data_IF_602903514046
#
_entry.id   IF_602903514046
#
_cell.length_a   1.000
_cell.length_b   1.000
_cell.length_c   1.000
_cell.angle_alpha   90.00
_cell.angle_beta   90.00
_cell.angle_gamma   90.00
#
_symmetry.space_group_name_H-M   'P 1'
#
loop_
_entity.id
_entity.type
_entity.pdbx_description
1 polymer ?
#
# COMPACT_ATOMS: atom_id res chain seq x y z
N UNK A 1 62.01 -1.11 43.21
CA UNK A 1 62.56 -2.43 43.88
C UNK A 1 61.13 -2.72 44.11
N UNK A 2 60.49 -4.27 43.55
CA UNK A 2 58.95 -5.14 43.40
C UNK A 2 58.05 -4.25 42.49
N UNK A 3 57.76 -4.70 40.83
CA UNK A 3 57.04 -5.58 40.78
C UNK A 3 56.24 -5.62 41.40
N UNK A 4 55.27 -5.91 40.54
CA UNK A 4 53.94 -6.68 40.51
C UNK A 4 52.48 -6.22 39.63
N UNK A 5 53.00 -6.88 38.56
CA UNK A 5 51.79 -7.90 38.05
C UNK A 5 50.90 -7.20 37.17
N UNK A 6 50.89 -7.53 36.26
CA UNK A 6 50.09 -7.36 34.71
C UNK A 6 49.09 -8.03 35.07
N UNK A 7 47.36 -7.62 35.20
CA UNK A 7 45.91 -8.27 34.44
C UNK A 7 45.79 -8.20 33.42
N UNK A 8 45.80 -8.95 32.45
CA UNK A 8 45.72 -8.91 30.76
C UNK A 8 44.02 -8.92 31.27
N UNK A 9 42.86 -8.14 31.00
CA UNK A 9 41.69 -8.68 30.98
C UNK A 9 41.15 -8.69 29.68
N UNK A 10 41.23 -10.31 29.57
CA UNK A 10 40.33 -10.96 28.42
C UNK A 10 39.20 -10.60 28.47
N UNK A 11 39.11 -9.52 27.67
CA UNK A 11 37.49 -9.33 26.90
C UNK A 11 36.85 -10.77 26.40
N UNK A 12 36.22 -11.59 26.68
CA UNK A 12 35.64 -12.76 26.12
C UNK A 12 33.92 -12.47 25.74
N UNK A 13 34.17 -11.78 24.07
CA UNK A 13 33.45 -11.71 23.39
C UNK A 13 32.67 -12.46 23.28
N UNK A 14 31.51 -12.82 23.98
CA UNK A 14 30.65 -13.79 23.91
C UNK A 14 29.87 -13.59 22.68
N UNK A 15 30.18 -13.86 21.63
CA UNK A 15 29.01 -13.92 20.34
C UNK A 15 27.64 -14.94 20.91
N UNK A 16 26.29 -13.98 21.26
CA UNK A 16 25.49 -14.03 21.39
C UNK A 16 24.85 -14.72 19.80
N UNK A 17 25.16 -16.01 19.38
CA UNK A 17 24.73 -16.48 18.74
C UNK A 17 22.63 -16.48 18.98
N UNK A 18 22.43 -15.36 18.35
CA UNK A 18 21.08 -15.00 18.04
C UNK A 18 21.09 -16.43 16.82
N UNK A 19 19.87 -17.46 17.71
CA UNK A 19 19.52 -18.77 16.81
C UNK A 19 18.55 -17.75 15.56
N UNK A 20 19.29 -18.55 14.51
CA UNK A 20 18.15 -17.99 13.54
C UNK A 20 17.01 -18.81 13.59
N UNK A 21 16.17 -18.18 13.45
CA UNK A 21 14.50 -18.54 13.37
C UNK A 21 14.64 -19.80 12.43
N UNK A 22 14.29 -20.76 13.33
CA UNK A 22 14.19 -21.75 13.22
C UNK A 22 13.13 -22.30 11.92
N UNK A 23 13.06 -22.44 10.62
CA UNK A 23 12.13 -22.74 9.69
C UNK A 23 11.24 -24.08 10.24
N UNK A 24 9.98 -24.28 10.18
CA UNK A 24 9.05 -25.05 10.88
C UNK A 24 9.68 -26.12 10.02
N UNK A 25 9.57 -27.51 10.12
CA UNK A 25 10.25 -28.69 10.15
C UNK A 25 10.08 -29.33 8.50
N UNK A 26 8.90 -28.76 7.86
CA UNK A 26 8.23 -29.16 6.68
C UNK A 26 8.66 -28.16 5.43
N UNK A 27 8.68 -26.40 6.00
CA UNK A 27 9.06 -25.48 5.41
C UNK A 27 10.79 -25.42 4.35
N UNK A 28 11.81 -25.97 5.46
CA UNK A 28 12.85 -26.59 5.23
C UNK A 28 13.09 -27.65 3.49
N UNK A 29 12.34 -28.70 3.62
CA UNK A 29 11.75 -29.52 3.00
C UNK A 29 11.38 -29.21 1.56
N UNK A 30 10.20 -27.89 1.65
CA UNK A 30 9.52 -27.47 0.72
C UNK A 30 11.43 -26.55 -0.15
N UNK A 31 11.23 -25.69 0.48
CA UNK A 31 12.24 -24.73 0.37
C UNK A 31 13.78 -25.19 -0.26
N UNK A 32 14.03 -26.66 -0.13
CA UNK A 32 15.17 -27.29 -0.70
C UNK A 32 15.05 -27.54 -2.21
N UNK A 33 13.23 -27.48 -2.65
CA UNK A 33 13.32 -27.21 -3.94
C UNK A 33 13.00 -25.69 -4.40
N UNK A 34 12.13 -25.42 -3.56
CA UNK A 34 11.25 -23.87 -3.84
C UNK A 34 12.63 -22.64 -4.06
N UNK A 35 13.34 -23.11 -3.29
CA UNK A 35 14.48 -21.71 -3.13
C UNK A 35 15.39 -21.95 -4.36
N UNK A 36 15.60 -22.36 -4.94
CA UNK A 36 16.78 -23.00 -5.63
C UNK A 36 15.96 -23.04 -7.08
N UNK A 37 14.65 -23.48 -7.70
CA UNK A 37 13.93 -23.06 -8.76
C UNK A 37 14.09 -21.77 -9.72
N UNK A 38 14.92 -22.11 -10.67
CA UNK A 38 14.86 -20.98 -11.46
C UNK A 38 14.00 -20.80 -12.87
N UNK A 39 13.22 -20.01 -13.53
CA UNK A 39 12.59 -19.78 -14.58
C UNK A 39 10.69 -20.07 -13.98
N UNK A 40 10.06 -20.18 -14.78
CA UNK A 40 8.91 -20.63 -14.66
C UNK A 40 8.63 -21.84 -15.06
N UNK A 41 7.27 -22.61 -14.49
CA UNK A 41 7.08 -24.18 -14.44
C UNK A 41 5.41 -23.63 -16.11
N UNK A 42 5.22 -24.28 -16.99
CA UNK A 42 4.20 -24.27 -17.46
C UNK A 42 3.42 -24.69 -16.70
N UNK A 43 1.99 -24.63 -16.53
CA UNK A 43 0.89 -25.10 -16.21
C UNK A 43 -0.03 -25.13 -17.43
N UNK A 44 -1.13 -25.83 -17.00
CA UNK A 44 -2.17 -25.93 -18.14
C UNK A 44 -2.45 -25.13 -18.44
N UNK A 45 -2.93 -25.07 -20.14
CA UNK A 45 -3.18 -23.70 -20.93
C UNK A 45 -1.85 -22.53 -21.10
N UNK A 46 -0.83 -22.38 -21.23
CA UNK A 46 0.21 -22.47 -21.22
C UNK A 46 0.40 -21.23 -20.69
N UNK A 47 -0.07 -20.94 -19.18
CA UNK A 47 0.62 -20.26 -17.94
C UNK A 47 1.77 -20.50 -17.69
N UNK A 48 2.72 -19.84 -17.66
CA UNK A 48 3.79 -19.22 -17.41
C UNK A 48 3.71 -19.31 -15.60
N UNK A 49 4.30 -19.82 -14.36
CA UNK A 49 4.48 -19.63 -13.32
C UNK A 49 5.63 -19.85 -12.34
N UNK A 50 6.38 -18.32 -11.77
CA UNK A 50 7.29 -19.11 -10.86
C UNK A 50 6.81 -19.31 -10.29
N UNK A 51 7.39 -20.63 -9.31
CA UNK A 51 6.74 -21.32 -7.86
C UNK A 51 8.40 -21.11 -7.09
N UNK A 52 9.33 -20.26 -7.65
CA UNK A 52 10.18 -19.83 -6.85
C UNK A 52 10.17 -19.12 -5.09
N UNK A 53 10.68 -19.76 -4.54
CA UNK A 53 10.37 -18.54 -3.03
C UNK A 53 11.81 -18.42 -2.13
N UNK A 54 12.03 -17.25 -2.45
CA UNK A 54 13.57 -16.51 -1.09
C UNK A 54 13.00 -17.04 -0.28
N UNK A 55 13.77 -17.85 0.57
CA UNK A 55 14.14 -18.32 1.61
C UNK A 55 14.23 -17.16 3.01
N UNK A 56 15.06 -16.33 2.64
CA UNK A 56 15.28 -15.55 3.84
C UNK A 56 14.11 -14.64 3.70
N UNK A 57 13.92 -14.38 2.61
CA UNK A 57 12.69 -13.10 2.59
C UNK A 57 11.03 -13.91 3.47
N UNK A 58 11.34 -15.11 3.02
CA UNK A 58 9.90 -15.68 3.36
C UNK A 58 10.06 -15.41 5.25
N UNK A 59 11.45 -16.03 5.77
CA UNK A 59 11.58 -16.18 7.18
C UNK A 59 11.64 -14.84 7.65
N UNK A 60 11.32 -13.67 6.67
CA UNK A 60 11.08 -11.90 7.29
C UNK A 60 9.83 -11.78 7.36
N UNK A 61 8.98 -12.70 6.85
CA UNK A 61 7.40 -12.48 6.62
C UNK A 61 6.99 -12.62 7.69
N UNK A 62 5.88 -12.37 8.27
CA UNK A 62 4.74 -12.72 10.01
C UNK A 62 4.57 -13.73 9.65
N UNK A 63 4.69 -14.58 8.42
CA UNK A 63 4.46 -16.25 8.29
C UNK A 63 5.53 -16.91 8.08
N UNK A 64 6.78 -16.39 8.64
CA UNK A 64 7.94 -17.02 8.00
C UNK A 64 8.53 -18.42 9.09
N UNK A 65 7.40 -18.44 10.19
CA UNK A 65 7.42 -19.61 10.97
C UNK A 65 6.56 -20.90 10.44
N UNK A 66 5.54 -20.61 9.68
CA UNK A 66 4.71 -21.25 9.60
C UNK A 66 5.35 -22.47 8.50
N UNK A 67 4.64 -23.94 8.61
CA UNK A 67 4.89 -24.47 7.76
C UNK A 67 4.54 -23.83 6.08
N UNK A 68 4.70 -24.69 5.00
CA UNK A 68 4.64 -24.38 3.81
C UNK A 68 3.23 -25.22 3.67
N UNK A 69 2.87 -26.10 4.11
CA UNK A 69 1.18 -27.08 4.08
C UNK A 69 -0.01 -26.17 4.73
N UNK A 70 0.76 -25.58 5.72
CA UNK A 70 -0.38 -25.25 6.48
C UNK A 70 -1.22 -23.82 5.69
N UNK A 71 -1.02 -23.62 4.42
CA UNK A 71 -1.68 -23.00 3.52
C UNK A 71 -1.73 -23.47 2.00
N UNK A 72 -0.59 -24.60 1.48
CA UNK A 72 -0.95 -25.32 0.76
C UNK A 72 -1.48 -26.57 1.36
N UNK A 73 -2.85 -26.40 1.25
CA UNK A 73 -3.80 -27.57 1.90
C UNK A 73 -3.45 -29.13 1.23
N UNK A 74 -3.60 -28.47 -0.33
CA UNK A 74 -3.76 -29.77 -1.57
C UNK A 74 -2.32 -30.60 -2.05
N UNK A 75 -1.09 -30.21 -1.28
CA UNK A 75 -0.03 -30.36 -2.26
C UNK A 75 0.40 -31.42 -0.64
N UNK A 76 0.74 -33.02 -1.13
CA UNK A 76 1.33 -33.77 -0.05
C UNK A 76 2.41 -34.92 -0.54
N UNK A 77 3.34 -35.29 -0.39
CA UNK A 77 4.59 -35.69 -0.61
C UNK A 77 5.79 -34.97 -1.21
N UNK A 78 7.07 -35.46 -1.66
CA UNK A 78 7.83 -35.20 -3.16
C UNK A 78 8.15 -36.23 -4.26
N UNK A 79 8.04 -36.08 -5.46
CA UNK A 79 7.04 -35.26 -6.01
C UNK A 79 5.85 -34.96 -5.62
N UNK A 80 5.12 -33.81 -5.48
CA UNK A 80 3.59 -34.09 -4.96
C UNK A 80 2.88 -34.48 -6.27
N UNK A 81 2.39 -34.94 -6.38
CA UNK A 81 1.19 -35.22 -7.30
C UNK A 81 0.27 -34.38 -6.89
N UNK A 82 -0.65 -33.34 -7.66
CA UNK A 82 -1.66 -32.55 -7.75
C UNK A 82 -2.86 -32.96 -6.26
N UNK A 83 -3.71 -32.02 -6.07
CA UNK A 83 -4.65 -32.16 -4.83
C UNK A 83 -4.71 -33.49 -4.15
N UNK A 84 -4.10 -33.58 -3.08
CA UNK A 84 -3.96 -35.28 -2.33
C UNK A 84 -4.55 -35.36 -1.31
N UNK A 85 -4.96 -34.40 -0.55
CA UNK A 85 -5.84 -34.23 0.61
C UNK A 85 -7.08 -33.67 0.33
N UNK A 86 -8.09 -34.06 1.08
CA UNK A 86 -9.52 -33.46 1.27
C UNK A 86 -9.40 -32.12 1.89
N UNK A 87 -9.81 -31.03 1.14
CA UNK A 87 -9.71 -29.44 1.67
C UNK A 87 -10.88 -29.45 1.74
N UNK A 88 -11.09 -28.13 3.06
CA UNK A 88 -12.49 -28.07 4.03
C UNK A 88 -13.29 -27.28 3.03
N UNK A 89 -14.47 -27.60 2.91
CA UNK A 89 -15.37 -27.57 2.07
C UNK A 89 -15.42 -25.80 1.92
N UNK A 90 -15.78 -24.88 2.74
CA UNK A 90 -15.54 -23.91 2.48
C UNK A 90 -14.19 -23.14 1.96
N UNK A 91 -13.26 -23.88 2.18
CA UNK A 91 -11.89 -22.92 1.74
C UNK A 91 -12.04 -23.81 -0.08
N UNK A 92 -12.63 -24.82 0.05
CA UNK A 92 -12.58 -25.18 -1.17
C UNK A 92 -13.41 -24.42 -2.17
N UNK A 93 -14.75 -23.81 -1.68
CA UNK A 93 -15.96 -22.64 -2.59
C UNK A 93 -14.87 -21.38 -2.49
N UNK A 94 -14.66 -21.20 -1.54
CA UNK A 94 -13.26 -19.99 -1.52
C UNK A 94 -12.47 -19.56 -2.77
N UNK A 95 -11.91 -20.95 -2.98
CA UNK A 95 -10.72 -21.38 -3.49
C UNK A 95 -11.59 -20.93 -5.30
N UNK A 96 -12.55 -22.08 -5.12
CA UNK A 96 -12.90 -21.71 -7.02
C UNK A 96 -13.72 -20.74 -6.75
N UNK A 97 -13.81 -19.25 -5.91
CA UNK A 97 -14.29 -18.05 -6.43
C UNK A 97 -12.93 -17.30 -6.51
N UNK A 98 -11.63 -17.34 -6.23
CA UNK A 98 -10.44 -16.52 -6.35
C UNK A 98 -9.96 -17.52 -7.55
N UNK A 99 -10.21 -18.61 -8.06
CA UNK A 99 -9.53 -18.94 -8.75
C UNK A 99 -8.86 -17.92 -10.55
N UNK A 100 -9.60 -17.48 -10.63
CA UNK A 100 -9.27 -16.80 -11.80
C UNK A 100 -8.34 -15.33 -11.63
N UNK A 101 -7.99 -15.36 -10.35
CA UNK A 101 -7.03 -14.20 -9.79
C UNK A 101 -5.75 -14.82 -9.43
N UNK A 102 -5.96 -15.94 -8.47
CA UNK A 102 -4.83 -16.93 -7.83
C UNK A 102 -4.01 -17.66 -9.12
N UNK A 103 -3.86 -17.18 -10.13
CA UNK A 103 -3.17 -18.60 -11.04
C UNK A 103 -2.69 -19.67 -10.48
N UNK A 104 -1.64 -19.54 -9.36
CA UNK A 104 -0.75 -20.45 -9.03
C UNK A 104 -1.39 -21.68 -8.02
N UNK A 105 -1.87 -21.54 -6.64
CA UNK A 105 -2.32 -22.05 -6.02
C UNK A 105 -3.93 -21.37 -5.35
N UNK A 106 -5.06 -21.33 -5.69
CA UNK A 106 -6.26 -20.60 -4.94
C UNK A 106 -6.59 -21.57 -4.19
N UNK A 107 -6.59 -22.63 -3.77
CA UNK A 107 -7.04 -22.98 -2.11
C UNK A 107 -5.68 -22.48 -1.67
N UNK A 108 -4.41 -22.76 -1.19
CA UNK A 108 -3.94 -21.70 -0.85
C UNK A 108 -4.04 -20.04 -0.31
N UNK A 109 -4.23 -19.62 -1.63
CA UNK A 109 -4.91 -18.15 -1.19
C UNK A 109 -6.35 -18.10 -0.09
N UNK A 110 -6.99 -19.48 -0.17
CA UNK A 110 -8.28 -19.44 0.13
C UNK A 110 -8.36 -19.70 1.93
N UNK A 111 -6.65 -20.27 2.07
CA UNK A 111 -6.47 -20.82 3.53
C UNK A 111 -6.49 -19.63 4.56
N UNK A 112 -6.15 -19.08 4.16
CA UNK A 112 -6.45 -17.46 4.99
C UNK A 112 -7.74 -18.04 5.99
N UNK A 113 -8.28 -17.85 5.36
CA UNK A 113 -9.51 -18.21 6.32
C UNK A 113 -9.77 -18.97 7.78
N UNK A 114 -9.08 -19.95 7.50
CA UNK A 114 -8.92 -20.79 8.48
C UNK A 114 -8.39 -20.06 9.96
N UNK A 115 -7.05 -19.27 9.35
CA UNK A 115 -6.58 -18.55 10.61
C UNK A 115 -7.51 -16.68 10.60
N UNK A 116 -7.77 -16.66 10.13
CA UNK A 116 -8.24 -15.09 10.12
C UNK A 116 -9.69 -14.59 9.35
N UNK A 117 -10.68 -15.55 10.51
CA UNK A 117 -12.13 -15.39 9.99
C UNK A 117 -12.66 -14.10 10.21
N UNK A 118 -12.40 -13.56 11.49
CA UNK A 118 -12.82 -12.12 11.42
C UNK A 118 -12.22 -10.98 10.05
N UNK A 119 -11.64 -10.63 9.94
CA UNK A 119 -10.96 -10.10 8.04
C UNK A 119 -11.70 -10.82 7.22
N UNK A 120 -11.88 -12.36 7.62
CA UNK A 120 -12.44 -12.55 5.90
C UNK A 120 -14.19 -12.25 5.81
N UNK A 121 -14.86 -12.52 7.09
CA UNK A 121 -16.30 -12.09 7.44
C UNK A 121 -15.94 -10.57 7.35
N UNK A 122 -15.71 -9.86 7.52
CA UNK A 122 -15.71 -8.46 6.69
C UNK A 122 -15.37 -8.33 5.33
N UNK A 123 -14.46 -8.81 4.82
CA UNK A 123 -13.96 -9.04 3.58
C UNK A 123 -15.18 -9.55 2.56
N UNK A 124 -15.73 -10.43 2.91
CA UNK A 124 -17.45 -10.95 2.57
C UNK A 124 -18.31 -10.53 2.58
N UNK A 125 -18.22 -9.70 3.88
CA UNK A 125 -19.67 -8.54 2.94
C UNK A 125 -19.12 -7.22 2.85
N UNK A 126 -17.95 -6.83 2.29
CA UNK A 126 -17.89 -5.94 1.69
C UNK A 126 -18.08 -5.82 0.55
N UNK A 127 -17.82 -4.36 -0.19
CA UNK A 127 -18.21 -4.04 -1.67
C UNK A 127 -16.88 -4.93 -2.49
N UNK A 128 -15.88 -5.59 -2.07
CA UNK A 128 -14.28 -5.76 -2.61
C UNK A 128 -14.78 -7.51 -2.70
N UNK A 129 -15.15 -8.04 -1.75
CA UNK A 129 -15.75 -9.15 -1.80
C UNK A 129 -16.58 -9.81 -2.13
N UNK A 130 -18.02 -9.27 -1.84
CA UNK A 130 -18.79 -9.17 -2.97
C UNK A 130 -18.52 -9.44 -4.23
N UNK A 131 -18.37 -8.57 -5.25
CA UNK A 131 -17.71 -8.61 -6.49
C UNK A 131 -16.78 -9.40 -6.57
N UNK A 132 -16.02 -10.17 -5.63
CA UNK A 132 -15.71 -11.63 -6.57
C UNK A 132 -15.78 -12.67 -5.42
N UNK A 133 -16.72 -13.02 -4.81
CA UNK A 133 -17.73 -14.27 -4.12
C UNK A 133 -19.20 -14.29 -4.75
N UNK A 134 -19.59 -13.29 -4.55
CA UNK A 134 -20.98 -13.28 -5.25
C UNK A 134 -21.30 -13.13 -6.64
N UNK A 135 -20.36 -12.22 -7.09
CA UNK A 135 -20.53 -11.41 -8.73
C UNK A 135 -19.29 -12.46 -9.61
N UNK A 136 -18.91 -13.47 -8.79
CA UNK A 136 -17.69 -14.09 -9.86
C UNK A 136 -16.84 -12.93 -10.61
N UNK A 137 -16.41 -11.68 -9.98
CA UNK A 137 -15.94 -10.82 -10.72
C UNK A 137 -14.30 -11.42 -10.90
N UNK A 138 -13.62 -11.36 -11.80
CA UNK A 138 -12.56 -11.75 -11.43
C UNK A 138 -11.19 -10.59 -11.46
N UNK A 139 -11.24 -9.52 -11.73
CA UNK A 139 -10.90 -8.24 -11.24
C UNK A 139 -10.93 -7.51 -10.25
N UNK A 140 -11.61 -8.12 -9.19
CA UNK A 140 -12.33 -7.64 -7.83
C UNK A 140 -10.99 -8.06 -7.15
N UNK A 141 -10.45 -6.82 -6.09
CA UNK A 141 -9.39 -7.49 -5.02
C UNK A 141 -9.54 -8.48 -4.28
N UNK A 142 -8.72 -8.91 -4.38
CA UNK A 142 -8.28 -10.24 -2.97
C UNK A 142 -7.42 -10.01 -2.04
N UNK A 143 -7.29 -11.19 -0.68
CA UNK A 143 -6.31 -10.26 0.62
C UNK A 143 -4.83 -9.86 -0.01
N UNK A 144 -4.59 -11.07 -1.45
CA UNK A 144 -3.01 -10.70 -1.30
C UNK A 144 -2.76 -9.24 -2.84
N UNK A 145 -4.28 -9.00 -3.05
CA UNK A 145 -4.16 -8.01 -3.77
C UNK A 145 -3.47 -6.46 -2.74
N UNK A 146 -4.42 -6.52 -1.97
CA UNK A 146 -3.77 -5.47 -0.51
C UNK A 146 -2.84 -5.43 0.38
N UNK A 147 -2.42 -6.65 0.62
CA UNK A 147 -0.94 -7.20 1.66
C UNK A 147 0.13 -7.86 0.55
N UNK A 148 -0.47 -8.04 -0.17
CA UNK A 148 1.28 -8.89 -1.36
C UNK A 148 1.19 -10.23 -1.32
N UNK A 149 2.38 -10.51 -1.70
CA UNK A 149 2.38 -12.30 -1.46
C UNK A 149 2.44 -13.36 -0.31
N UNK A 150 1.98 -13.65 -0.44
CA UNK A 150 1.79 -14.31 1.46
C UNK A 150 2.66 -14.99 1.84
N UNK A 151 3.62 -15.30 1.03
CA UNK A 151 5.07 -15.53 1.29
C UNK A 151 5.96 -14.28 1.95
N UNK A 152 5.55 -13.05 1.93
CA UNK A 152 6.35 -12.26 2.09
C UNK A 152 5.55 -11.37 2.75
N UNK A 153 4.13 -11.34 3.48
CA UNK A 153 3.35 -10.34 4.26
C UNK A 153 3.90 -9.80 5.22
N UNK A 154 4.45 -8.15 5.42
CA UNK A 154 4.52 -7.46 6.71
C UNK A 154 3.92 -6.89 7.30
N UNK A 155 4.08 -7.27 8.67
CA UNK A 155 3.36 -6.61 9.69
C UNK A 155 3.06 -4.85 9.54
N UNK A 156 1.50 -4.83 9.69
CA UNK A 156 0.89 -3.22 9.31
C UNK A 156 2.10 -2.03 9.72
N UNK A 157 2.68 -2.06 10.75
CA UNK A 157 3.16 -1.32 11.08
C UNK A 157 4.60 -0.90 10.63
N UNK A 158 5.36 -1.81 9.72
CA UNK A 158 6.59 -1.92 9.02
C UNK A 158 6.39 -1.03 7.66
N UNK A 159 7.11 -0.50 7.54
CA UNK A 159 7.37 0.33 5.99
C UNK A 159 7.38 -0.19 4.56
N UNK A 160 7.88 -1.58 4.94
CA UNK A 160 7.80 -2.50 3.87
C UNK A 160 6.31 -3.49 3.51
N UNK A 161 5.26 -2.92 4.63
CA UNK A 161 4.16 -3.73 4.19
C UNK A 161 3.37 -2.35 3.20
N UNK A 162 2.78 -3.52 2.38
CA UNK A 162 1.92 -2.56 1.79
C UNK A 162 0.50 -2.25 2.30
N UNK A 163 0.02 -2.62 3.23
CA UNK A 163 -0.66 -1.80 4.02
C UNK A 163 -0.55 -0.80 5.31
N UNK A 164 0.87 -0.67 5.50
CA UNK A 164 1.39 0.37 6.06
C UNK A 164 0.65 1.74 5.86
N UNK A 165 0.66 3.19 6.45
CA UNK A 165 -0.06 3.96 6.44
C UNK A 165 0.58 4.86 5.14
N UNK A 166 1.24 5.51 4.99
CA UNK A 166 2.07 5.56 3.95
C UNK A 166 1.70 4.63 2.84
N UNK A 167 1.82 3.87 2.75
CA UNK A 167 1.47 3.18 1.46
C UNK A 167 -0.16 2.39 0.74
N UNK A 168 -0.74 2.92 1.86
CA UNK A 168 -1.89 2.17 1.23
C UNK A 168 -2.70 3.71 0.31
N UNK A 169 -2.30 4.94 0.06
CA UNK A 169 -2.75 5.48 -1.00
C UNK A 169 -2.37 5.01 -2.40
N UNK A 170 -0.92 4.14 -2.63
CA UNK A 170 -0.67 3.29 -3.40
C UNK A 170 -1.44 1.97 -3.61
N UNK A 171 -1.67 1.34 -2.53
CA UNK A 171 -2.32 0.30 -2.36
C UNK A 171 -3.61 0.38 -3.18
N UNK A 172 -4.28 1.26 -2.96
CA UNK A 172 -5.85 1.24 -3.42
C UNK A 172 -5.55 2.09 -4.90
N UNK A 173 -4.14 2.52 -5.42
CA UNK A 173 -4.46 3.25 -6.36
C UNK A 173 -4.50 2.29 -7.71
N UNK A 174 -3.95 0.91 -7.15
CA UNK A 174 -3.89 -0.09 -8.65
C UNK A 174 -5.11 -0.38 -9.06
N UNK A 175 -6.22 0.04 -8.77
CA UNK A 175 -7.55 -0.27 -8.71
C UNK A 175 -8.55 0.81 -8.90
N UNK A 176 -7.95 2.03 -7.85
CA UNK A 176 -8.98 3.31 -7.99
C UNK A 176 -8.54 4.34 -9.12
N UNK A 177 -6.91 4.25 -9.64
CA UNK A 177 -6.32 4.74 -10.73
C UNK A 177 -7.18 4.58 -12.02
N UNK A 178 -7.71 3.36 -12.25
CA UNK A 178 -7.25 2.78 -13.46
C UNK A 178 -8.93 3.36 -13.98
N UNK A 179 -8.89 3.51 -15.26
CA UNK A 179 -10.10 4.12 -15.83
C UNK A 179 -10.72 3.23 -16.23
N UNK A 180 -10.57 2.11 -16.89
CA UNK A 180 -11.12 0.66 -16.96
C UNK A 180 -12.40 0.55 -15.42
N UNK A 181 -11.70 0.95 -14.40
CA UNK A 181 -12.32 0.01 -12.71
C UNK A 181 -13.62 1.02 -12.56
N UNK A 182 -13.28 2.54 -13.17
CA UNK A 182 -13.73 3.38 -12.77
C UNK A 182 -15.37 3.38 -13.82
N UNK A 183 -15.05 3.20 -15.02
CA UNK A 183 -15.97 3.18 -16.12
C UNK A 183 -16.97 1.81 -15.59
N UNK A 184 -16.18 0.62 -15.27
CA UNK A 184 -16.93 -0.65 -15.26
C UNK A 184 -17.32 -0.24 -13.76
N UNK A 185 -16.97 0.25 -12.78
CA UNK A 185 -18.14 -0.02 -11.22
C UNK A 185 -18.68 1.48 -10.98
N UNK A 186 -18.31 2.24 -12.17
CA UNK A 186 -19.37 3.76 -11.93
C UNK A 186 -18.48 4.13 -10.71
N UNK A 187 -17.27 4.68 -10.35
CA UNK A 187 -16.82 5.54 -9.52
C UNK A 187 -15.48 6.73 -10.28
N UNK A 188 -15.48 7.70 -10.05
CA UNK A 188 -14.87 8.58 -10.35
C UNK A 188 -13.17 8.18 -10.76
N UNK A 189 -13.05 8.23 -12.21
CA UNK A 189 -11.66 8.11 -11.96
C UNK A 189 -10.65 8.98 -11.29
N UNK A 190 -11.07 10.41 -11.27
CA UNK A 190 -10.05 11.57 -10.50
C UNK A 190 -10.57 11.34 -9.34
N UNK A 191 -10.89 10.10 -8.26
CA UNK A 191 -10.72 9.70 -6.88
C UNK A 191 -9.42 10.12 -6.64
N UNK A 192 -8.49 9.46 -7.35
CA UNK A 192 -6.62 9.35 -6.60
C UNK A 192 -6.44 10.99 -6.72
N UNK A 193 -6.26 11.46 -7.69
CA UNK A 193 -5.78 12.89 -7.83
C UNK A 193 -6.25 13.69 -6.80
N UNK A 194 -7.82 13.73 -6.76
CA UNK A 194 -8.11 14.56 -5.38
C UNK A 194 -8.02 14.64 -4.46
N UNK A 195 -7.87 13.39 -3.97
CA UNK A 195 -6.85 12.81 -2.83
C UNK A 195 -5.58 13.27 -2.48
N UNK A 196 -5.05 13.15 -3.85
CA UNK A 196 -3.72 13.69 -3.68
C UNK A 196 -3.22 15.16 -3.36
N UNK A 197 -4.11 16.14 -4.37
CA UNK A 197 -4.04 16.93 -3.98
C UNK A 197 -4.72 17.63 -2.94
N UNK A 198 -5.34 17.23 -2.13
CA UNK A 198 -6.23 17.54 -0.98
C UNK A 198 -4.88 17.72 0.40
N UNK A 199 -5.44 18.64 1.11
CA UNK A 199 -4.96 18.80 2.35
C UNK A 199 -4.62 17.25 3.28
N UNK A 200 -5.44 16.19 3.43
CA UNK A 200 -4.45 15.10 4.12
C UNK A 200 -3.80 14.51 3.01
N UNK A 201 -3.93 14.44 1.53
CA UNK A 201 -3.13 13.58 0.81
C UNK A 201 -1.39 14.65 0.46
N UNK A 202 -1.42 16.02 1.05
CA UNK A 202 -0.48 16.66 0.96
C UNK A 202 0.23 15.95 2.05
N UNK A 203 -0.59 16.38 3.10
CA UNK A 203 0.16 15.82 4.52
C UNK A 203 0.62 14.28 4.80
N UNK A 204 -0.06 13.68 4.16
CA UNK A 204 0.16 12.30 4.06
C UNK A 204 1.64 11.50 3.46
N UNK A 205 1.39 12.56 2.34
CA UNK A 205 2.89 12.71 1.26
C UNK A 205 4.03 13.30 1.94
N UNK A 206 3.78 14.47 2.70
CA UNK A 206 4.68 14.87 3.76
C UNK A 206 5.34 13.82 5.28
N UNK A 207 4.74 12.67 4.84
CA UNK A 207 5.04 12.04 6.42
C UNK A 207 4.60 11.69 7.62
N UNK A 208 3.57 12.98 7.47
CA UNK A 208 2.58 13.18 8.91
C UNK A 208 1.68 12.18 8.95
N UNK A 209 1.90 11.31 10.22
CA UNK A 209 1.60 10.16 10.67
C UNK A 209 0.16 10.50 11.33
N UNK A 210 -0.44 11.87 11.49
CA UNK A 210 -1.94 12.60 11.75
C UNK A 210 -2.58 12.87 10.20
N UNK A 211 -2.19 12.37 9.09
CA UNK A 211 -3.13 12.15 8.16
C UNK A 211 -3.66 11.29 8.13
N UNK A 212 -5.26 11.23 7.91
CA UNK A 212 -6.39 10.10 7.06
C UNK A 212 -5.56 9.48 6.33
N UNK A 213 -5.71 8.20 5.27
CA UNK A 213 -5.22 7.60 4.49
C UNK A 213 -6.67 7.19 4.15
N UNK A 214 -6.81 6.90 2.55
CA UNK A 214 -8.44 5.80 2.12
C UNK A 214 -8.82 5.70 2.84
N UNK A 215 -7.92 4.19 3.90
CA UNK A 215 -8.74 3.31 4.51
C UNK A 215 -9.25 4.43 6.02
N UNK A 216 -8.68 5.09 6.64
CA UNK A 216 -9.11 6.21 7.23
C UNK A 216 -10.48 6.50 7.15
N UNK A 217 -11.11 6.99 6.31
CA UNK A 217 -12.37 7.05 5.82
C UNK A 217 -13.51 6.34 5.44
N UNK A 218 -12.94 5.09 4.93
CA UNK A 218 -13.72 4.12 3.88
C UNK A 218 -13.62 2.82 5.33
N UNK A 219 -12.51 2.77 5.65
CA UNK A 219 -12.44 1.27 6.45
C UNK A 219 -11.54 0.34 5.92
N UNK A 220 -10.99 -0.72 6.08
CA UNK A 220 -10.30 -1.52 5.77
C UNK A 220 -10.37 -3.01 5.05
N UNK A 221 -11.07 -3.88 5.90
CA UNK A 221 -11.98 -5.28 5.24
C UNK A 221 -12.55 -5.06 5.01
N UNK A 222 -13.87 -4.38 6.16
CA UNK A 222 -14.95 -4.30 5.86
C UNK A 222 -15.78 -3.20 4.45
N UNK A 223 -14.98 -2.56 3.09
CA UNK A 223 -15.54 -1.49 2.66
C UNK A 223 -16.56 -1.82 1.73
N UNK A 224 -17.73 -0.69 2.84
CA UNK A 224 -19.08 -0.85 1.67
C UNK A 224 -18.62 0.40 1.21
N UNK A 225 -19.33 0.03 -0.08
CA UNK A 225 -20.05 1.21 -1.69
C UNK A 225 -20.08 2.47 -0.67
N UNK A 226 -19.62 4.00 -1.41
CA UNK A 226 -20.38 4.92 -0.74
C UNK A 226 -21.42 5.61 -1.35
N UNK A 227 -22.26 4.56 -1.57
CA UNK A 227 -24.10 4.82 -2.09
C UNK A 227 -24.80 3.71 -1.18
N UNK A 228 -23.87 2.66 0.12
CA UNK A 228 -24.29 2.27 0.94
C UNK A 228 -24.77 3.12 1.97
N UNK A 229 -26.09 3.35 2.61
CA UNK A 229 -26.31 3.90 3.82
C UNK A 229 -25.35 3.62 4.97
N UNK A 230 -25.24 2.06 4.95
CA UNK A 230 -23.76 1.93 6.71
C UNK A 230 -22.72 2.64 5.77
N UNK A 231 -22.03 3.01 5.14
CA UNK A 231 -21.30 2.66 4.43
C UNK A 231 -20.84 4.75 5.61
N UNK A 232 -19.24 4.33 6.03
CA UNK A 232 -19.00 5.38 7.14
C UNK A 232 -18.70 6.78 6.23
N UNK A 233 -18.44 6.98 4.88
CA UNK A 233 -19.23 8.05 4.07
C UNK A 233 -19.91 8.48 3.21
N UNK A 234 -21.04 7.50 3.79
CA UNK A 234 -23.05 7.78 3.21
C UNK A 234 -23.14 9.20 4.16
N UNK A 235 -23.60 9.80 3.54
CA UNK A 235 -24.57 10.71 3.68
C UNK A 235 -24.01 11.51 5.07
N UNK A 236 -24.87 11.36 6.53
CA UNK A 236 -24.96 12.27 7.52
C UNK A 236 -23.60 11.62 8.14
N UNK A 237 -23.04 10.11 7.63
CA UNK A 237 -22.09 9.24 8.30
C UNK A 237 -20.78 10.18 8.51
N UNK A 238 -20.52 11.04 7.27
CA UNK A 238 -19.52 11.64 7.69
C UNK A 238 -19.29 12.60 8.36
N UNK A 239 -20.45 12.97 9.12
CA UNK A 239 -20.13 14.06 10.19
C UNK A 239 -19.26 13.14 11.22
N UNK A 240 -19.44 11.99 11.63
CA UNK A 240 -18.90 11.19 13.03
C UNK A 240 -17.86 10.53 11.71
N UNK A 241 -17.54 10.49 10.95
CA UNK A 241 -16.05 9.92 10.51
C UNK A 241 -15.04 11.06 10.25
N UNK A 242 -15.17 12.48 10.21
CA UNK A 242 -14.84 13.16 9.80
C UNK A 242 -14.60 13.69 11.41
N UNK A 243 -15.35 13.65 12.49
CA UNK A 243 -15.99 14.18 13.93
C UNK A 243 -14.68 13.31 14.65
N UNK A 244 -14.13 12.26 13.98
CA UNK A 244 -12.80 11.33 14.72
C UNK A 244 -11.65 12.18 14.74
N UNK A 245 -11.26 12.98 14.02
CA UNK A 245 -9.89 13.88 13.95
C UNK A 245 -10.51 15.35 13.81
N UNK A 246 -11.73 15.69 13.62
CA UNK A 246 -12.28 17.25 13.85
C UNK A 246 -13.36 17.25 15.00
N UNK A 247 -13.07 17.73 16.12
CA UNK A 247 -14.26 17.84 16.96
C UNK A 247 -15.54 18.77 16.52
N UNK A 248 -16.20 18.68 16.30
CA UNK A 248 -17.73 19.77 16.00
C UNK A 248 -17.61 19.84 13.98
N UNK A 249 -17.43 18.66 13.78
CA UNK A 249 -17.64 19.09 12.09
C UNK A 249 -19.22 18.59 11.94
N UNK A 250 -19.84 20.17 11.13
CA UNK A 250 -20.74 20.52 10.65
C UNK A 250 -21.09 19.83 9.04
N UNK A 251 -22.11 19.67 8.43
CA UNK A 251 -22.59 19.45 7.38
C UNK A 251 -22.00 20.14 6.48
N UNK A 252 -22.03 21.03 6.28
CA UNK A 252 -21.04 22.63 5.78
C UNK A 252 -19.59 22.12 5.67
N UNK A 253 -18.57 21.51 6.49
CA UNK A 253 -17.59 21.13 6.66
C UNK A 253 -17.39 20.08 6.17
N UNK A 254 -18.41 18.86 6.26
CA UNK A 254 -18.03 17.87 5.67
C UNK A 254 -18.78 17.87 4.06
N UNK A 255 -19.22 18.74 3.72
CA UNK A 255 -19.48 19.17 2.07
C UNK A 255 -18.41 19.85 1.27
N UNK A 256 -17.62 20.81 2.29
CA UNK A 256 -16.52 20.97 1.26
C UNK A 256 -15.39 20.51 0.57
N UNK A 257 -15.49 19.08 1.63
CA UNK A 257 -14.59 18.18 1.06
C UNK A 257 -14.99 16.61 0.90
N UNK A 258 -14.91 16.66 -0.58
CA UNK A 258 -15.35 15.64 -1.30
C UNK A 258 -14.54 15.23 -2.49
N UNK A 259 -13.90 14.35 -2.44
CA UNK A 259 -12.98 13.92 -3.96
C UNK A 259 -14.15 13.98 -5.19
N UNK A 260 -14.61 15.41 -5.38
CA UNK A 260 -15.52 15.49 -6.50
C UNK A 260 -14.93 16.27 -7.08
N UNK A 261 -15.26 16.47 -8.61
CA UNK A 261 -14.47 17.29 -9.55
C UNK A 261 -14.72 19.14 -8.93
N UNK A 262 -13.63 19.29 -9.31
CA UNK A 262 -14.35 21.02 -9.10
C UNK A 262 -15.19 21.64 -9.40
N UNK A 263 -15.95 23.00 -8.97
CA UNK A 263 -16.58 23.44 -9.64
C UNK A 263 -15.96 24.10 -10.83
N UNK A 264 -16.58 24.42 -12.43
CA UNK A 264 -15.88 25.20 -13.75
C UNK A 264 -15.21 26.69 -12.30
N UNK A 265 -16.04 27.12 -12.07
CA UNK A 265 -15.35 28.14 -11.23
C UNK A 265 -14.69 28.84 -10.57
N UNK A 266 -14.20 27.85 -9.69
CA UNK A 266 -13.40 27.34 -8.79
C UNK A 266 -11.95 27.23 -9.41
N UNK A 267 -11.71 26.09 -11.01
CA UNK A 267 -11.02 25.68 -11.40
C UNK A 267 -10.38 27.12 -12.22
N UNK A 268 -11.51 28.38 -12.86
CA UNK A 268 -11.02 29.33 -13.18
C UNK A 268 -10.18 30.06 -12.35
N UNK A 269 -11.19 30.10 -10.96
CA UNK A 269 -10.35 30.70 -10.32
C UNK A 269 -9.06 30.22 -9.73
N UNK A 270 -8.62 29.55 -9.09
CA UNK A 270 -7.43 28.92 -9.29
C UNK A 270 -6.32 28.89 -10.35
N UNK A 271 -6.82 28.91 -11.55
CA UNK A 271 -5.81 29.25 -12.52
C UNK A 271 -5.50 30.78 -12.49
N UNK A 272 -6.68 31.83 -12.59
CA UNK A 272 -6.43 32.78 -12.33
C UNK A 272 -5.00 33.70 -11.45
N UNK A 273 -5.31 33.30 -10.52
CA UNK A 273 -4.70 33.03 -9.41
C UNK A 273 -3.12 32.80 -9.25
N UNK A 274 -2.93 31.59 -10.32
CA UNK A 274 -1.81 31.52 -10.09
C UNK A 274 -1.22 31.65 -11.07
N UNK A 275 -1.81 32.42 -12.38
CA UNK A 275 -1.41 33.16 -13.53
C UNK A 275 -0.99 34.84 -12.74
N UNK A 276 -1.95 35.24 -12.08
CA UNK A 276 -1.13 36.30 -11.41
C UNK A 276 -0.37 36.34 -10.18
N UNK A 277 0.17 35.42 -9.29
CA UNK A 277 0.98 35.09 -8.53
C UNK A 277 2.39 34.78 -9.40
N UNK A 278 2.44 34.01 -10.45
CA UNK A 278 3.54 33.97 -11.38
C UNK A 278 3.78 35.18 -11.99
N UNK A 279 3.21 35.67 -12.58
CA UNK A 279 3.29 36.85 -13.42
C UNK A 279 4.13 37.92 -12.03
N UNK A 280 3.23 38.68 -11.09
CA UNK A 280 3.81 39.38 -10.09
C UNK A 280 5.22 38.73 -9.46
N UNK A 281 5.27 38.04 -9.62
CA UNK A 281 6.56 37.08 -8.93
C UNK A 281 7.73 37.48 -10.14
N UNK A 282 7.77 37.18 -11.49
CA UNK A 282 8.13 37.55 -12.73
C UNK A 282 8.77 38.31 -12.58
N UNK A 283 7.83 39.40 -13.08
CA UNK A 283 7.90 41.22 -12.57
C UNK A 283 8.81 41.54 -12.06
N UNK A 284 8.89 41.02 -10.56
CA UNK A 284 9.78 41.34 -9.49
C UNK A 284 11.18 40.54 -9.58
N UNK A 285 11.57 39.78 -10.14
CA UNK A 285 12.70 38.85 -10.64
C UNK A 285 13.44 39.98 -12.00
N UNK A 286 12.62 40.23 -12.40
CA UNK A 286 12.82 40.83 -14.03
C UNK A 286 13.76 42.10 -13.78
N UNK A 287 12.95 43.15 -12.46
CA UNK A 287 12.85 44.24 -12.37
C UNK A 287 14.07 43.91 -11.41
N UNK A 288 14.42 43.42 -9.94
CA UNK A 288 15.51 43.05 -9.61
C UNK A 288 16.82 42.81 -10.25
N UNK A 289 16.77 41.98 -11.34
CA UNK A 289 17.99 41.51 -12.65
C UNK A 289 18.18 42.97 -13.40
N UNK A 290 17.33 43.66 -13.71
CA UNK A 290 17.38 44.64 -14.34
C UNK A 290 18.06 46.03 -13.77
N UNK A 291 17.68 46.05 -11.98
CA UNK A 291 18.49 47.01 -11.22
C UNK A 291 20.09 46.69 -10.82
N UNK A 292 20.14 45.21 -10.70
CA UNK A 292 21.44 44.72 -10.81
C UNK A 292 22.27 44.98 -11.75
N UNK A 293 21.92 44.87 -12.92
CA UNK A 293 22.43 45.43 -14.22
C UNK A 293 22.99 46.79 -14.14
N UNK A 294 22.20 47.41 -14.06
CA UNK A 294 22.74 48.94 -13.92
C UNK A 294 23.49 49.08 -12.84
N UNK A 295 23.35 48.41 -12.09
CA UNK A 295 24.23 49.02 -10.69
C UNK A 295 26.17 48.27 -10.89
N UNK A 296 25.52 47.21 -11.73
CA UNK A 296 26.99 46.49 -11.95
C UNK A 296 27.72 47.52 -13.63
N UNK A 297 26.82 47.65 -14.37
CA UNK A 297 27.19 48.78 -15.40
C UNK A 297 27.50 50.11 -15.22
N UNK A 298 26.84 50.75 -13.73
CA UNK A 298 27.67 51.96 -13.63
C UNK A 298 28.70 51.96 -12.81
N UNK A 299 28.89 50.81 -11.95
CA UNK A 299 30.02 50.46 -11.27
C UNK A 299 31.70 50.58 -12.22
N UNK A 300 30.93 49.54 -13.21
CA UNK A 300 31.91 49.30 -14.40
C UNK A 300 32.49 49.96 -15.76
N UNK A 301 31.90 50.97 -15.91
CA UNK A 301 31.98 52.05 -17.00
C UNK A 301 31.56 53.10 -16.76
N UNK A 302 30.95 53.73 -15.18
CA UNK A 302 30.93 54.82 -14.58
C UNK A 302 31.88 55.56 -13.60
N UNK A 303 33.34 55.02 -13.79
CA UNK A 303 34.62 55.41 -13.28
C UNK A 303 35.30 56.39 -13.73
N UNK A 304 34.55 57.61 -14.38
CA UNK A 304 35.33 58.84 -15.14
C UNK A 304 34.96 60.50 -14.64
N UNK A 305 33.89 60.58 -13.68
CA UNK A 305 33.11 62.01 -13.48
C UNK A 305 33.53 61.69 -12.03
N UNK A 306 34.86 62.09 -11.61
CA UNK A 306 34.74 63.05 -10.06
C UNK A 306 35.46 63.98 -10.31
N UNK A 307 35.11 65.01 -10.98
CA UNK A 307 35.80 66.74 -10.94
C UNK A 307 36.58 66.90 -10.07
N UNK A 308 37.82 67.82 -9.98
CA UNK A 308 38.22 68.57 -9.06
C UNK A 308 37.73 69.90 -9.53
#
# INVERSE_FOLDING_TARGET
MRIWQGALMLLLCSLVLVPAANAAPDAKACLACHASMQGSVEKEKGVLVNLNVDAEKFSKSVHGSFNCVDCHLSFTAQPHKGPAAPVDKTVQELANALSPKSKVDPVAQAACVNCHPDPYDAYKASVHGRNVIVKKSSDGPVCTSCHGSPHYIQARPSRESKVYLFNIVETCGKCHEEKFMSEKYGFSHLVMERYLESFHGRKLKLGHTGAPSCASCHGSHGILSAKDQKSPVYGENKKKTCGKCHPGATDKFVAAITHKPLHPIAHFTEIALIILTVSTFMFIIVHVLLDIFADIRDRLFRKGDHHG
#
